data_IF_934953127660
#
_entry.id   IF_934953127660
#
_cell.length_a   1.000
_cell.length_b   1.000
_cell.length_c   1.000
_cell.angle_alpha   90.00
_cell.angle_beta   90.00
_cell.angle_gamma   90.00
#
_symmetry.space_group_name_H-M   'P 1'
#
loop_
_entity.id
_entity.type
_entity.pdbx_description
1 polymer ?
#
# COMPACT_ATOMS: atom_id res chain seq x y z
N UNK A 1 -8.52 -25.35 -5.88
CA UNK A 1 -8.37 -26.60 -6.94
C UNK A 1 -8.81 -28.32 -6.08
N UNK A 2 -8.19 -28.52 -5.25
CA UNK A 2 -8.31 -29.73 -4.36
C UNK A 2 -9.66 -29.90 -3.58
N UNK A 3 -9.89 -28.78 -3.07
CA UNK A 3 -11.08 -28.64 -1.51
C UNK A 3 -12.55 -28.27 -2.50
N UNK A 4 -12.04 -28.33 -3.71
CA UNK A 4 -13.25 -27.19 -4.51
C UNK A 4 -13.48 -25.45 -3.90
N UNK A 5 -12.82 -24.95 -3.32
CA UNK A 5 -13.07 -24.29 -2.71
C UNK A 5 -13.11 -22.54 -3.69
N UNK A 6 -13.45 -21.63 -3.66
CA UNK A 6 -13.03 -20.25 -4.41
C UNK A 6 -11.77 -19.88 -4.09
N UNK A 7 -11.32 -19.31 -5.89
CA UNK A 7 -9.95 -19.01 -5.61
C UNK A 7 -9.83 -17.43 -4.99
N UNK A 8 -8.62 -17.07 -4.82
CA UNK A 8 -8.23 -15.82 -4.24
C UNK A 8 -7.93 -15.66 -5.53
N UNK A 9 -8.73 -14.29 -6.16
CA UNK A 9 -8.77 -13.27 -6.89
C UNK A 9 -7.68 -12.25 -7.06
N UNK A 10 -7.67 -11.32 -5.82
CA UNK A 10 -6.85 -10.44 -5.60
C UNK A 10 -6.40 -10.09 -3.71
N UNK A 11 -5.28 -9.28 -3.95
CA UNK A 11 -4.59 -8.96 -2.69
C UNK A 11 -4.40 -7.73 -2.60
N UNK A 12 -5.03 -7.18 -1.61
CA UNK A 12 -5.24 -5.42 -1.15
C UNK A 12 -3.63 -5.20 -0.03
N UNK A 13 -2.53 -4.43 -0.83
CA UNK A 13 -1.44 -4.21 -0.34
C UNK A 13 -1.16 -2.86 0.02
N UNK A 14 -0.47 -2.79 1.29
CA UNK A 14 0.25 -1.34 1.50
C UNK A 14 1.27 -1.56 -0.12
N UNK A 15 0.99 0.06 -1.06
CA UNK A 15 2.33 -0.05 -1.97
C UNK A 15 2.20 1.72 -2.14
N UNK A 16 3.32 2.11 -1.85
CA UNK A 16 3.76 3.17 -2.62
C UNK A 16 5.47 3.64 -2.82
N UNK A 17 5.58 4.74 -3.48
CA UNK A 17 6.84 4.86 -3.46
C UNK A 17 7.47 4.57 -2.03
N UNK A 18 7.19 5.36 -1.00
CA UNK A 18 7.52 5.46 0.80
C UNK A 18 7.14 3.97 1.48
N UNK A 19 6.97 2.78 0.19
CA UNK A 19 6.56 1.31 0.98
C UNK A 19 6.61 0.48 -0.06
N UNK A 20 7.73 -0.27 -0.17
CA UNK A 20 7.82 -1.21 -1.45
C UNK A 20 8.10 -2.68 -0.63
N UNK A 21 7.89 -3.42 0.26
CA UNK A 21 8.27 -4.38 0.84
C UNK A 21 7.61 -5.49 0.45
N UNK A 22 6.48 -5.26 -0.33
CA UNK A 22 5.49 -6.42 -1.28
C UNK A 22 6.24 -6.92 -2.25
N UNK A 23 7.07 -5.61 -2.80
CA UNK A 23 7.89 -6.29 -4.34
C UNK A 23 8.98 -7.57 -3.85
N UNK A 24 9.20 -7.46 -2.60
CA UNK A 24 10.10 -8.67 -2.00
C UNK A 24 9.63 -10.04 -2.19
N UNK A 25 8.33 -10.58 -1.78
CA UNK A 25 7.48 -11.91 -2.34
C UNK A 25 6.65 -11.49 -2.33
N UNK A 26 5.37 -10.83 -2.08
CA UNK A 26 4.04 -10.94 -2.44
C UNK A 26 3.78 -10.58 -3.67
N UNK A 27 4.47 -9.40 -4.48
CA UNK A 27 4.31 -9.80 -5.74
C UNK A 27 4.75 -10.48 -6.91
N UNK A 28 5.77 -11.25 -6.27
CA UNK A 28 6.25 -12.38 -7.07
C UNK A 28 4.78 -13.85 -7.23
N UNK A 29 4.43 -13.60 -5.65
CA UNK A 29 3.60 -15.10 -5.49
C UNK A 29 2.00 -14.40 -6.49
N UNK A 30 1.66 -12.76 -6.36
CA UNK A 30 0.55 -12.63 -6.62
C UNK A 30 0.47 -13.19 -8.11
N UNK A 31 2.07 -12.58 -8.78
CA UNK A 31 2.19 -12.50 -10.50
C UNK A 31 2.35 -14.26 -11.14
N UNK A 32 2.94 -15.50 -10.18
CA UNK A 32 2.65 -16.39 -10.83
C UNK A 32 1.26 -17.35 -10.06
N UNK A 33 0.54 -16.61 -9.53
CA UNK A 33 -0.19 -17.16 -9.13
C UNK A 33 -1.89 -16.59 -9.71
N UNK A 34 -1.74 -15.40 -10.60
CA UNK A 34 -2.55 -14.48 -11.40
C UNK A 34 -3.79 -13.80 -10.55
N UNK A 35 -2.70 -13.62 -9.67
CA UNK A 35 -3.83 -12.50 -8.43
C UNK A 35 -3.68 -11.55 -8.92
N UNK A 36 -4.99 -10.33 -8.58
CA UNK A 36 -4.48 -9.05 -9.17
C UNK A 36 -4.12 -8.64 -7.79
N UNK A 37 -2.96 -7.23 -7.83
CA UNK A 37 -2.65 -6.48 -6.68
C UNK A 37 -3.44 -5.05 -6.21
N UNK A 38 -3.79 -4.65 -5.31
CA UNK A 38 -4.97 -3.74 -4.96
C UNK A 38 -3.97 -2.80 -4.28
N UNK A 39 -3.01 -1.90 -5.28
CA UNK A 39 -2.62 -0.83 -3.07
C UNK A 39 -3.53 0.12 -2.74
N UNK A 40 -3.42 -0.17 -1.61
CA UNK A 40 -4.01 1.18 -0.77
C UNK A 40 -2.91 2.00 -0.53
N UNK A 41 -3.64 3.10 0.10
CA UNK A 41 -2.43 4.05 0.85
C UNK A 41 -1.24 4.76 -0.50
N UNK A 42 -1.57 4.61 -1.74
CA UNK A 42 -0.95 5.35 -3.15
C UNK A 42 0.30 6.65 -2.55
N UNK A 43 -0.89 7.35 -2.04
CA UNK A 43 -0.34 8.70 -1.18
C UNK A 43 0.40 8.60 0.44
N UNK A 44 0.53 7.22 0.51
CA UNK A 44 1.11 7.23 1.93
C UNK A 44 0.15 8.34 3.28
N UNK A 45 -1.01 7.72 3.19
CA UNK A 45 -1.51 8.99 3.76
C UNK A 45 -1.76 10.06 3.67
N UNK A 46 -1.50 10.41 2.66
CA UNK A 46 -0.67 11.98 2.01
C UNK A 46 0.33 12.51 2.37
N UNK A 47 1.69 11.91 3.00
CA UNK A 47 2.44 12.06 2.52
C UNK A 47 3.20 12.08 1.37
N UNK A 48 2.98 11.81 0.36
CA UNK A 48 3.66 11.87 -0.98
C UNK A 48 2.57 13.34 -2.35
N UNK A 49 1.91 13.85 -1.27
CA UNK A 49 1.19 14.83 -1.94
C UNK A 49 2.09 15.98 -2.60
N UNK A 50 2.87 16.14 -2.19
CA UNK A 50 3.97 17.49 -1.93
C UNK A 50 4.01 18.57 -0.99
N UNK A 51 2.42 18.55 -0.31
CA UNK A 51 1.96 19.43 0.84
C UNK A 51 3.07 18.97 1.95
N UNK A 52 3.57 18.21 2.48
CA UNK A 52 4.69 17.29 3.15
C UNK A 52 5.90 17.75 3.05
N UNK A 53 6.76 18.98 4.04
CA UNK A 53 7.57 19.42 3.54
C UNK A 53 8.69 19.02 4.91
N UNK A 54 10.08 18.54 4.43
CA UNK A 54 11.42 18.49 5.45
C UNK A 54 10.94 19.83 6.61
N UNK A 55 11.22 19.45 7.89
CA UNK A 55 11.44 20.63 9.15
C UNK A 55 9.94 21.40 9.42
N UNK A 56 9.01 20.80 8.39
CA UNK A 56 7.82 21.72 8.88
C UNK A 56 6.91 20.44 9.78
N UNK A 57 6.20 21.18 10.17
CA UNK A 57 5.37 20.37 11.41
C UNK A 57 4.31 20.51 10.32
N UNK A 58 3.26 19.77 9.92
CA UNK A 58 1.98 19.39 9.21
C UNK A 58 0.83 20.13 10.11
N UNK A 59 0.07 20.56 9.73
CA UNK A 59 -0.96 21.49 10.39
C UNK A 59 -2.41 20.73 9.97
N UNK A 60 -2.41 20.31 8.95
CA UNK A 60 -3.32 19.70 8.80
C UNK A 60 -3.62 17.93 8.00
N UNK A 61 -4.63 17.59 7.91
CA UNK A 61 -4.85 16.24 7.00
C UNK A 61 -4.53 15.18 8.45
N UNK A 62 -3.90 13.83 7.54
CA UNK A 62 -4.21 12.51 8.27
C UNK A 62 -2.66 12.65 9.00
N UNK A 63 -1.65 12.84 8.79
CA UNK A 63 -0.10 13.41 8.35
C UNK A 63 -0.16 13.88 10.40
N UNK A 64 -0.54 15.17 10.23
CA UNK A 64 -0.90 16.00 11.22
C UNK A 64 -1.46 15.82 12.49
N UNK A 65 -2.21 15.02 12.29
CA UNK A 65 -3.06 14.07 13.40
C UNK A 65 -2.27 13.15 13.82
N UNK A 66 -1.46 12.53 13.10
CA UNK A 66 -0.45 11.72 13.23
C UNK A 66 0.85 11.85 14.37
N UNK A 67 0.87 13.09 14.68
CA UNK A 67 2.10 14.05 15.48
C UNK A 67 1.45 14.79 16.06
N UNK A 68 0.59 14.88 16.56
CA UNK A 68 -0.05 15.51 17.87
C UNK A 68 0.41 14.42 18.97
#
# INVERSE_FOLDING_TARGET
EKYGLNSIVSLQQQYSLASRDSELEPFQVCKAAGIAVLPWSALKGGFLTGKIKRDVKPTDGRIAWATE
#
